data_IF_119391616860
#
_entry.id   IF_119391616860
#
_cell.length_a   1.000
_cell.length_b   1.000
_cell.length_c   1.000
_cell.angle_alpha   90.00
_cell.angle_beta   90.00
_cell.angle_gamma   90.00
#
_symmetry.space_group_name_H-M   'P 1'
#
loop_
_entity.id
_entity.type
_entity.pdbx_description
1 polymer ?
#
# COMPACT_ATOMS: atom_id res chain seq x y z
N UNK A 1 4.58 16.18 18.62
CA UNK A 1 4.93 15.45 18.69
C UNK A 1 4.98 15.03 18.28
N UNK A 2 5.22 15.40 17.66
CA UNK A 2 5.62 15.03 17.12
C UNK A 2 5.55 14.73 15.98
N UNK A 3 5.79 15.11 15.92
CA UNK A 3 6.02 15.01 15.51
C UNK A 3 6.45 15.09 14.14
N UNK A 4 6.14 14.63 13.66
CA UNK A 4 6.70 14.44 13.09
C UNK A 4 7.72 14.36 12.27
N UNK A 5 7.63 14.76 12.72
CA UNK A 5 8.56 14.70 11.91
C UNK A 5 8.89 14.35 10.69
N UNK A 6 9.06 15.52 9.58
CA UNK A 6 9.46 14.58 8.15
C UNK A 6 9.75 13.35 8.22
N UNK A 7 8.86 12.21 8.04
CA UNK A 7 8.94 11.15 7.77
C UNK A 7 9.93 10.51 6.06
N UNK A 8 11.20 10.39 6.47
CA UNK A 8 12.01 10.10 4.84
C UNK A 8 11.30 8.83 4.45
N UNK A 9 10.30 8.77 3.47
CA UNK A 9 9.71 7.65 2.44
C UNK A 9 10.98 6.83 2.98
N UNK A 10 10.19 5.60 2.62
CA UNK A 10 11.54 3.96 2.44
C UNK A 10 10.94 3.42 1.50
N UNK A 11 11.59 3.28 0.18
CA UNK A 11 11.42 1.93 -0.52
C UNK A 11 11.19 0.60 0.13
N UNK A 12 10.47 0.21 0.01
CA UNK A 12 10.03 -1.02 0.80
C UNK A 12 9.18 -2.04 -0.86
N UNK A 13 10.10 -2.79 -1.09
CA UNK A 13 9.70 -4.18 -2.16
C UNK A 13 8.65 -5.02 -1.68
N UNK A 14 7.66 -5.61 -2.45
CA UNK A 14 6.85 -6.52 -2.43
C UNK A 14 6.71 -7.67 -3.66
N UNK A 15 6.78 -8.78 -3.46
CA UNK A 15 6.58 -9.94 -4.47
C UNK A 15 5.04 -10.16 -4.80
N UNK A 16 4.26 -9.58 -5.83
CA UNK A 16 3.20 -9.79 -6.30
C UNK A 16 2.98 -10.57 -7.55
N UNK A 17 1.73 -11.28 -7.09
CA UNK A 17 1.68 -11.64 -8.27
C UNK A 17 1.42 -11.30 -9.38
N UNK A 18 1.33 -11.69 -11.16
CA UNK A 18 1.34 -10.71 -12.35
C UNK A 18 -0.21 -10.33 -12.43
N UNK A 19 -1.04 -10.99 -11.96
CA UNK A 19 -1.96 -11.01 -12.09
C UNK A 19 -2.96 -9.71 -11.13
N UNK A 20 -2.24 -9.72 -10.18
CA UNK A 20 -2.23 -8.58 -9.00
C UNK A 20 -1.96 -6.84 -9.69
N UNK A 21 -0.50 -6.95 -10.37
CA UNK A 21 0.14 -6.02 -10.94
C UNK A 21 -0.80 -5.29 -12.15
N UNK A 22 -1.45 -6.46 -13.29
CA UNK A 22 -2.71 -6.23 -13.80
C UNK A 22 -3.55 -5.39 -13.42
N UNK A 23 -4.02 -5.70 -12.39
CA UNK A 23 -5.43 -5.40 -11.72
C UNK A 23 -4.99 -4.12 -11.41
N UNK A 24 -3.88 -3.92 -10.69
CA UNK A 24 -3.59 -2.23 -10.56
C UNK A 24 -3.30 -1.56 -11.82
N UNK A 25 -2.58 -2.00 -12.44
CA UNK A 25 -2.64 -1.57 -14.01
C UNK A 25 -3.88 -0.77 -14.41
N UNK A 26 -4.50 -2.00 -14.17
CA UNK A 26 -6.13 -1.17 -14.66
C UNK A 26 -6.56 -0.26 -13.71
N UNK A 27 -6.51 -0.21 -12.37
CA UNK A 27 -7.15 0.41 -11.72
C UNK A 27 -6.37 2.08 -11.64
N UNK A 28 -5.52 1.53 -11.89
CA UNK A 28 -4.48 3.12 -12.01
C UNK A 28 -4.92 3.86 -13.30
N UNK A 29 -5.17 2.87 -14.43
CA UNK A 29 -5.97 3.76 -15.56
C UNK A 29 -7.12 4.48 -15.48
N UNK A 30 -7.55 3.69 -14.32
CA UNK A 30 -9.03 4.86 -14.42
C UNK A 30 -9.06 5.29 -13.32
N UNK A 31 -8.17 5.93 -12.13
CA UNK A 31 -8.27 6.78 -11.49
C UNK A 31 -7.46 8.03 -12.04
N UNK A 32 -6.70 7.53 -13.14
CA UNK A 32 -5.91 8.30 -13.95
C UNK A 32 -4.56 8.83 -13.21
N UNK A 33 -4.09 8.20 -12.11
CA UNK A 33 -2.58 8.14 -10.94
C UNK A 33 -1.95 7.46 -11.39
N UNK A 34 -0.36 7.98 -11.52
CA UNK A 34 0.70 6.57 -11.76
C UNK A 34 0.62 5.29 -10.84
N UNK A 35 1.11 4.27 -11.41
CA UNK A 35 1.09 2.65 -10.98
C UNK A 35 1.53 3.10 -9.17
N UNK A 36 2.47 3.48 -9.28
CA UNK A 36 3.32 3.55 -8.38
C UNK A 36 2.76 4.28 -7.11
N UNK A 37 2.23 5.35 -7.36
CA UNK A 37 1.24 6.44 -6.47
C UNK A 37 -0.09 5.55 -6.05
N UNK A 38 -0.49 4.66 -6.79
CA UNK A 38 -1.96 4.29 -6.57
C UNK A 38 -1.71 3.16 -5.64
N UNK A 39 -0.34 2.44 -5.80
CA UNK A 39 0.05 1.47 -4.83
C UNK A 39 0.56 1.66 -3.97
N UNK A 40 1.22 2.53 -4.00
CA UNK A 40 1.74 3.09 -2.53
C UNK A 40 0.10 3.40 -1.58
N UNK A 41 -0.30 4.48 -2.40
CA UNK A 41 -1.50 4.65 -1.25
C UNK A 41 -2.68 3.36 -0.79
N UNK A 42 -2.43 2.56 -1.80
CA UNK A 42 -3.49 1.17 -1.42
C UNK A 42 -2.99 0.71 -0.51
N UNK A 43 -1.36 0.31 -0.37
CA UNK A 43 -0.91 -0.12 0.53
C UNK A 43 -1.18 0.57 2.03
N UNK A 44 -0.44 1.71 1.98
CA UNK A 44 -0.30 2.50 3.24
C UNK A 44 -2.47 2.25 4.07
N UNK A 45 -2.97 2.25 2.93
CA UNK A 45 -4.54 2.37 3.82
C UNK A 45 -4.72 0.77 4.30
N UNK A 46 -4.37 -0.50 3.37
CA UNK A 46 -4.65 -1.22 3.04
C UNK A 46 -4.01 -1.35 5.05
N UNK A 47 -2.44 -1.62 4.86
CA UNK A 47 -1.83 -1.52 6.62
C UNK A 47 -2.54 -0.82 7.38
N UNK A 48 -3.12 0.29 7.37
CA UNK A 48 -3.15 0.80 7.94
C UNK A 48 -4.98 1.06 8.88
N UNK A 49 -5.50 -0.08 7.91
CA UNK A 49 -7.01 -0.26 7.99
C UNK A 49 -7.17 -1.47 8.50
N UNK A 50 -6.09 -2.16 8.61
CA UNK A 50 -5.85 -3.68 8.73
C UNK A 50 -6.07 -4.48 10.29
N UNK A 51 -7.15 -5.23 10.24
CA UNK A 51 -7.55 -5.57 11.88
C UNK A 51 -6.92 -6.86 11.65
N UNK A 52 -5.73 -6.76 12.82
CA UNK A 52 -5.46 -8.58 12.61
C UNK A 52 -6.38 -9.80 13.32
N UNK A 53 -6.67 -10.88 12.94
CA UNK A 53 -7.64 -11.51 13.74
C UNK A 53 -7.06 -11.67 15.53
N UNK A 54 -7.93 -11.76 16.14
CA UNK A 54 -7.85 -11.42 17.33
C UNK A 54 -7.04 -12.47 18.07
N UNK A 55 -6.88 -13.39 17.81
CA UNK A 55 -6.44 -14.19 18.22
C UNK A 55 -4.46 -14.19 18.16
N UNK A 56 -4.43 -14.39 18.07
CA UNK A 56 -3.13 -14.33 18.02
C UNK A 56 -2.20 -15.11 18.54
N UNK A 57 -2.42 -15.63 18.66
CA UNK A 57 -1.70 -15.61 19.53
C UNK A 57 -0.50 -15.82 19.71
N UNK A 58 -0.70 -15.60 19.38
CA UNK A 58 0.47 -15.63 19.51
C UNK A 58 0.77 -15.82 19.97
#
# INVERSE_FOLDING_TARGET
MKKEAPVAKQLYRLNVEPRVVDQLTKLASRTGEPKTRLATRLFTEAVMGFKPPAKTKG
#
